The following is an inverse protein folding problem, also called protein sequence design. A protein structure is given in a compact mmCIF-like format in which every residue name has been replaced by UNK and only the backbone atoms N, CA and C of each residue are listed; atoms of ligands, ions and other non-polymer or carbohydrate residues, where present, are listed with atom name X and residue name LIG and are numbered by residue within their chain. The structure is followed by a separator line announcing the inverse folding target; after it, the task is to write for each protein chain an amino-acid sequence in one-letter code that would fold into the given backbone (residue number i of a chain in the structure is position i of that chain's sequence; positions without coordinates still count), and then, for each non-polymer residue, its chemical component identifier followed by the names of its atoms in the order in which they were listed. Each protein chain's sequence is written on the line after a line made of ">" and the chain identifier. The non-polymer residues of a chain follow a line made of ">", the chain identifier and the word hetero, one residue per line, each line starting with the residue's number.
data_IF_232625861881
#
_entry.id   IF_232625861881
#
_cell.length_a   1.000
_cell.length_b   1.000
_cell.length_c   1.000
_cell.angle_alpha   90.00
_cell.angle_beta   90.00
_cell.angle_gamma   90.00
#
_symmetry.space_group_name_H-M   'P 1'
#
loop_
_entity.id
_entity.type
_entity.pdbx_description
1 polymer ?
#
# COMPACT_ATOMS: atom_id res chain seq x y z
N UNK A 1 32.18 2.07 51.06
CA UNK A 1 32.79 2.92 50.21
C UNK A 1 33.49 2.57 48.82
N UNK A 2 33.52 1.77 47.65
CA UNK A 2 34.37 1.77 46.48
C UNK A 2 32.97 1.59 45.46
N UNK A 3 33.42 2.98 44.35
CA UNK A 3 32.00 3.17 43.85
C UNK A 3 31.71 2.19 42.63
N UNK A 4 30.44 3.00 42.35
CA UNK A 4 29.37 2.40 41.58
C UNK A 4 29.86 2.52 39.80
N UNK A 5 29.47 1.37 38.95
CA UNK A 5 29.07 2.24 37.49
C UNK A 5 30.14 2.11 36.41
N UNK A 6 30.26 0.53 35.96
CA UNK A 6 30.99 0.38 34.62
C UNK A 6 29.74 -0.27 33.67
N UNK A 7 28.47 -0.92 34.19
CA UNK A 7 27.22 -1.65 33.87
C UNK A 7 26.25 -0.62 32.88
N UNK A 8 27.38 0.10 32.16
CA UNK A 8 25.90 1.07 31.76
C UNK A 8 26.36 1.68 30.22
N UNK A 9 27.55 0.89 29.72
CA UNK A 9 27.30 1.07 28.02
C UNK A 9 26.50 -0.06 27.65
N UNK A 10 25.03 0.78 27.97
CA UNK A 10 24.09 0.23 26.89
C UNK A 10 24.57 0.15 25.03
N UNK A 11 24.79 -1.09 25.02
CA UNK A 11 24.37 -1.92 23.99
C UNK A 11 23.90 -0.80 22.74
N UNK A 12 24.65 0.27 22.24
CA UNK A 12 24.32 1.64 21.53
C UNK A 12 23.16 1.05 20.70
N UNK A 13 21.94 1.12 20.65
CA UNK A 13 21.03 0.25 20.13
C UNK A 13 21.18 0.51 18.35
N UNK A 14 22.38 -0.28 18.05
CA UNK A 14 22.51 -0.20 16.36
C UNK A 14 20.81 -0.33 15.57
N UNK A 15 20.30 0.65 15.80
CA UNK A 15 18.83 0.59 14.80
C UNK A 15 19.32 0.85 13.83
N UNK A 16 18.54 -0.88 12.96
CA UNK A 16 18.71 -0.67 11.65
C UNK A 16 17.82 1.02 11.02
N UNK A 17 18.73 1.81 10.60
CA UNK A 17 17.45 2.90 10.11
C UNK A 17 17.02 2.57 8.55
N UNK A 18 17.50 1.26 7.78
CA UNK A 18 16.70 1.06 6.92
C UNK A 18 15.53 0.11 7.66
N UNK A 19 15.08 -0.22 8.16
CA UNK A 19 13.75 -1.05 8.96
C UNK A 19 13.17 0.04 9.21
N UNK A 20 13.50 1.03 10.00
CA UNK A 20 12.59 2.17 10.36
C UNK A 20 12.52 3.25 8.88
N UNK A 21 13.32 2.99 8.48
CA UNK A 21 12.42 3.90 7.29
C UNK A 21 11.21 2.76 5.96
N UNK A 22 11.92 1.58 6.30
CA UNK A 22 10.74 0.69 5.63
C UNK A 22 9.43 0.61 6.61
N UNK A 23 9.63 0.34 7.59
CA UNK A 23 8.55 0.63 8.62
C UNK A 23 7.54 2.10 8.26
N UNK A 24 8.28 3.26 8.50
CA UNK A 24 7.67 4.98 8.05
C UNK A 24 6.80 4.48 6.60
N UNK A 25 7.92 4.32 5.59
CA UNK A 25 7.22 4.10 3.99
C UNK A 25 5.58 3.08 4.51
N UNK A 26 6.00 1.84 4.96
CA UNK A 26 4.99 0.70 5.15
C UNK A 26 3.29 1.78 5.60
N UNK A 27 3.35 2.19 6.72
CA UNK A 27 2.73 3.48 7.36
C UNK A 27 2.12 4.37 6.34
N UNK A 28 2.96 5.39 5.40
CA UNK A 28 2.17 6.38 4.84
C UNK A 28 1.97 5.70 3.24
N UNK A 29 2.04 4.01 3.25
CA UNK A 29 1.43 3.43 2.18
C UNK A 29 -0.04 3.03 2.56
N UNK A 30 -0.38 2.43 3.46
CA UNK A 30 -1.77 2.31 4.55
C UNK A 30 -2.67 3.30 4.71
N UNK A 31 -1.66 4.65 5.30
CA UNK A 31 -2.44 5.70 5.09
C UNK A 31 -2.52 6.37 3.78
N UNK A 32 -2.16 6.65 2.47
CA UNK A 32 -2.50 6.36 1.00
C UNK A 32 -3.75 5.42 0.80
N UNK A 33 -3.83 4.35 1.12
CA UNK A 33 -4.90 3.08 0.75
C UNK A 33 -5.76 3.49 1.63
N UNK A 34 -5.84 3.60 2.60
CA UNK A 34 -6.92 4.12 3.20
C UNK A 34 -7.57 5.64 2.85
N UNK A 35 -7.23 6.47 2.57
CA UNK A 35 -7.25 7.92 1.87
C UNK A 35 -8.30 7.71 0.34
N UNK A 36 -7.20 7.06 -0.09
CA UNK A 36 -8.18 6.41 -1.75
C UNK A 36 -9.15 5.85 -1.15
N UNK A 37 -9.27 4.85 -0.46
CA UNK A 37 -10.61 4.29 -0.22
C UNK A 37 -12.06 5.22 0.03
N UNK A 38 -11.35 6.43 0.82
CA UNK A 38 -12.49 7.59 1.62
C UNK A 38 -12.66 8.30 -0.02
N UNK A 39 -11.87 8.61 -0.87
CA UNK A 39 -11.72 9.83 -1.41
C UNK A 39 -12.59 9.28 -2.47
N UNK A 40 -12.19 7.56 -3.03
CA UNK A 40 -12.55 7.25 -4.43
C UNK A 40 -14.13 6.49 -4.23
N UNK A 41 -13.69 6.02 -2.91
CA UNK A 41 -15.15 4.78 -2.74
C UNK A 41 -14.90 3.74 -3.55
N UNK A 42 -13.99 3.61 -4.03
CA UNK A 42 -13.88 2.33 -4.81
C UNK A 42 -12.24 2.04 -4.79
N UNK A 43 -11.82 0.73 -4.86
CA UNK A 43 -10.67 0.81 -4.68
C UNK A 43 -10.06 0.38 -6.09
N UNK A 44 -8.87 0.85 -6.25
CA UNK A 44 -7.65 0.24 -7.87
C UNK A 44 -8.48 -1.32 -8.04
N UNK A 45 -8.49 -2.47 -7.39
CA UNK A 45 -9.09 -3.39 -8.24
C UNK A 45 -10.59 -3.75 -8.78
N UNK A 46 -11.57 -2.76 -7.97
CA UNK A 46 -12.66 -2.67 -8.21
C UNK A 46 -13.14 -1.92 -9.59
N UNK A 47 -12.37 -0.79 -9.77
CA UNK A 47 -11.89 -0.01 -10.86
C UNK A 47 -11.17 -0.56 -12.41
N UNK A 48 -10.50 -1.66 -11.73
CA UNK A 48 -10.23 -2.95 -12.37
C UNK A 48 -11.32 -3.82 -13.01
N UNK A 49 -11.94 -4.22 -12.58
CA UNK A 49 -12.90 -5.26 -12.14
C UNK A 49 -13.88 -4.32 -13.01
N UNK A 50 -14.54 -3.54 -12.44
CA UNK A 50 -15.23 -2.72 -13.44
C UNK A 50 -14.91 -2.39 -15.32
N UNK A 51 -13.60 -1.66 -15.03
CA UNK A 51 -13.06 -2.01 -16.26
C UNK A 51 -13.34 -3.20 -17.49
N UNK A 52 -12.67 -4.24 -16.32
CA UNK A 52 -13.16 -5.79 -17.09
C UNK A 52 -14.58 -6.26 -17.82
N UNK A 53 -15.16 -5.70 -16.97
CA UNK A 53 -16.31 -5.98 -17.04
C UNK A 53 -17.14 -4.94 -18.39
N UNK A 54 -16.54 -3.46 -18.53
CA UNK A 54 -16.92 -3.35 -19.40
C UNK A 54 -16.01 -3.20 -21.26
N UNK A 55 -15.21 -4.12 -21.11
CA UNK A 55 -14.56 -4.79 -22.18
C UNK A 55 -15.06 -5.44 -22.51
N UNK A 56 -15.69 -6.53 -21.58
CA UNK A 56 -16.17 -7.63 -22.20
C UNK A 56 -17.44 -7.39 -22.74
N UNK A 57 -18.26 -6.50 -22.11
CA UNK A 57 -19.91 -6.56 -22.84
C UNK A 57 -19.53 -5.67 -23.61
N UNK A 58 -18.39 -4.40 -24.27
CA UNK A 58 -17.98 -3.89 -25.27
C UNK A 58 -17.87 -5.47 -26.42
N UNK A 59 -16.92 -6.08 -26.34
CA UNK A 59 -16.46 -6.93 -27.15
C UNK A 59 -17.49 -7.63 -27.14
N UNK A 60 -18.67 -8.13 -26.58
CA UNK A 60 -20.33 -8.80 -26.93
C UNK A 60 -20.80 -8.00 -27.53
N UNK A 61 -20.71 -6.53 -27.71
CA UNK A 61 -21.57 -5.64 -28.58
C UNK A 61 -21.16 -6.04 -30.09
N UNK A 62 -19.66 -5.63 -29.80
CA UNK A 62 -19.01 -5.53 -31.32
C UNK A 62 -19.00 -6.76 -31.82
N UNK A 63 -19.04 -7.63 -31.09
CA UNK A 63 -19.41 -9.03 -31.81
C UNK A 63 -21.09 -9.44 -32.31
N UNK A 64 -22.55 -8.52 -31.86
CA UNK A 64 -23.23 -8.56 -32.58
C UNK A 64 -23.72 -7.57 -33.11
N UNK A 65 -22.92 -6.38 -33.47
CA UNK A 65 -23.30 -5.72 -34.51
C UNK A 65 -22.59 -6.49 -35.85
N UNK A 66 -23.85 -6.30 -36.15
CA UNK A 66 -23.77 -7.21 -37.66
C UNK A 66 -23.50 -5.37 -38.55
N UNK A 67 -22.38 -5.47 -39.44
CA UNK A 67 -21.50 -4.78 -39.99
C UNK A 67 -22.65 -4.50 -41.03
N UNK A 68 -23.20 -3.56 -41.36
CA UNK A 68 -24.18 -3.71 -43.02
C UNK A 68 -23.64 -2.85 -44.03
#
# INVERSE_FOLDING_TARGET
>A
MVGQGFLEVAMAEVVNLNKVRKARAKVEAEETARNNRVRFGRTRQEKEAARRQEEKVSRDLDGKKFDE
#
